data_IF_499249732033
#
_entry.id   IF_499249732033
#
_cell.length_a   1.000
_cell.length_b   1.000
_cell.length_c   1.000
_cell.angle_alpha   90.00
_cell.angle_beta   90.00
_cell.angle_gamma   90.00
#
_symmetry.space_group_name_H-M   'P 1'
#
loop_
_entity.id
_entity.type
_entity.pdbx_description
1 polymer ?
#
# COMPACT_ATOMS: atom_id res chain seq x y z
N UNK A 1 -21.54 -4.38 -14.58
CA UNK A 1 -21.28 -3.05 -14.75
C UNK A 1 -20.42 -2.43 -15.83
N UNK A 2 -18.79 -3.04 -15.05
CA UNK A 2 -18.33 -2.59 -16.08
C UNK A 2 -17.89 -3.10 -17.71
N UNK A 3 -18.20 -4.81 -17.61
CA UNK A 3 -18.08 -5.40 -19.05
C UNK A 3 -19.22 -4.58 -19.80
N UNK A 4 -20.02 -4.54 -19.41
CA UNK A 4 -21.53 -3.90 -19.84
C UNK A 4 -20.88 -2.46 -20.83
N UNK A 5 -20.58 -1.75 -19.80
CA UNK A 5 -19.54 0.23 -20.22
C UNK A 5 -18.54 -0.48 -21.43
N UNK A 6 -17.59 -1.29 -21.20
CA UNK A 6 -16.95 -2.29 -21.65
C UNK A 6 -16.83 -2.52 -23.55
N UNK A 7 -18.34 -3.00 -23.73
CA UNK A 7 -18.91 -3.37 -25.07
C UNK A 7 -19.11 -1.87 -25.84
N UNK A 8 -19.45 -0.71 -25.15
CA UNK A 8 -20.08 0.55 -26.01
C UNK A 8 -19.11 1.82 -25.87
N UNK A 9 -17.80 1.40 -25.22
CA UNK A 9 -16.71 2.01 -25.09
C UNK A 9 -16.29 2.30 -27.08
N UNK A 10 -16.12 3.77 -27.00
CA UNK A 10 -14.99 4.06 -27.95
C UNK A 10 -14.16 3.27 -28.73
N UNK A 11 -13.46 3.13 -29.34
CA UNK A 11 -12.14 2.56 -29.92
C UNK A 11 -11.32 3.74 -29.49
N UNK A 12 -9.77 3.26 -29.08
CA UNK A 12 -9.05 3.51 -27.85
C UNK A 12 -9.37 4.22 -27.30
N UNK A 13 -10.56 4.00 -25.63
CA UNK A 13 -10.97 4.33 -24.53
C UNK A 13 -9.87 3.04 -23.67
N UNK A 14 -9.74 3.48 -22.58
CA UNK A 14 -9.70 2.70 -21.26
C UNK A 14 -9.98 2.87 -20.55
N UNK A 15 -10.25 1.73 -19.36
CA UNK A 15 -10.66 1.89 -17.95
C UNK A 15 -9.47 2.78 -17.63
N UNK A 16 -9.24 3.32 -16.27
CA UNK A 16 -8.17 4.60 -15.92
C UNK A 16 -8.87 4.86 -14.72
N UNK A 17 -7.81 5.46 -13.70
CA UNK A 17 -8.10 6.12 -12.75
C UNK A 17 -8.62 4.87 -11.15
N UNK A 18 -9.12 5.14 -10.60
CA UNK A 18 -10.11 3.80 -9.39
C UNK A 18 -10.57 2.87 -10.28
N UNK A 19 -11.13 2.85 -11.58
CA UNK A 19 -11.70 1.86 -12.44
C UNK A 19 -10.57 0.97 -12.51
N UNK A 20 -9.72 1.37 -13.04
CA UNK A 20 -8.32 0.62 -13.48
C UNK A 20 -7.70 -0.08 -12.74
N UNK A 21 -7.44 0.62 -11.05
CA UNK A 21 -7.05 0.23 -10.49
C UNK A 21 -7.57 -1.12 -9.57
N UNK A 22 -9.41 -0.98 -9.84
CA UNK A 22 -10.21 -1.94 -9.29
C UNK A 22 -9.44 -3.10 -10.05
N UNK A 23 -9.08 -3.01 -11.46
CA UNK A 23 -9.00 -3.72 -12.47
C UNK A 23 -8.11 -4.64 -12.42
N UNK A 24 -7.01 -3.86 -12.09
CA UNK A 24 -5.52 -4.56 -11.81
C UNK A 24 -5.26 -5.25 -9.99
N UNK A 25 -6.83 -5.15 -9.48
CA UNK A 25 -6.27 -5.42 -7.91
C UNK A 25 -5.34 -4.35 -6.82
N UNK A 26 -5.09 -3.76 -7.50
CA UNK A 26 -4.63 -2.16 -6.65
C UNK A 26 -5.49 -2.02 -5.02
N UNK A 27 -5.10 -1.94 -4.05
CA UNK A 27 -5.26 -1.23 -2.57
C UNK A 27 -6.33 -0.05 -3.39
N UNK A 28 -7.30 -0.10 -2.69
CA UNK A 28 -7.67 1.96 -2.84
C UNK A 28 -8.85 1.64 -1.52
N UNK A 29 -8.64 2.90 -1.03
CA UNK A 29 -9.53 3.41 0.53
C UNK A 29 -11.10 3.19 -0.04
N UNK A 30 -12.18 2.99 0.83
CA UNK A 30 -13.48 2.90 0.73
C UNK A 30 -13.59 4.03 -0.36
N UNK A 31 -13.70 3.27 -1.78
CA UNK A 31 -14.48 4.68 -2.63
C UNK A 31 -15.47 3.89 -3.70
N UNK A 32 -16.49 5.27 -3.82
CA UNK A 32 -17.45 4.67 -5.22
C UNK A 32 -16.90 3.96 -5.91
N UNK A 33 -17.39 2.65 -6.46
CA UNK A 33 -16.87 2.59 -7.57
C UNK A 33 -17.49 3.04 -8.78
N UNK A 34 -18.69 4.15 -8.55
CA UNK A 34 -19.50 4.90 -9.74
C UNK A 34 -18.98 6.32 -9.54
N UNK A 35 -19.16 7.05 -10.72
CA UNK A 35 -19.01 6.70 -12.02
C UNK A 35 -17.83 5.99 -12.00
N UNK A 36 -17.86 5.14 -13.42
CA UNK A 36 -16.80 4.25 -14.04
C UNK A 36 -16.03 5.54 -14.53
N UNK A 37 -14.72 5.20 -14.75
CA UNK A 37 -13.45 6.37 -15.42
C UNK A 37 -13.08 5.61 -15.99
N UNK A 38 -12.58 5.86 -17.10
CA UNK A 38 -12.77 5.90 -18.59
C UNK A 38 -11.68 7.29 -19.41
N UNK A 39 -10.33 6.92 -19.88
CA UNK A 39 -9.89 7.76 -20.52
C UNK A 39 -9.50 7.88 -22.09
N UNK A 40 -9.72 8.52 -23.02
CA UNK A 40 -9.90 8.23 -24.02
C UNK A 40 -8.54 9.51 -24.23
N UNK A 41 -8.16 9.45 -26.13
CA UNK A 41 -7.30 10.34 -26.57
C UNK A 41 -8.31 11.27 -27.75
N UNK A 42 -8.28 12.35 -27.73
CA UNK A 42 -9.64 13.19 -29.39
C UNK A 42 -10.60 13.51 -27.62
N UNK A 43 -12.15 13.22 -28.51
CA UNK A 43 -13.21 13.62 -27.48
C UNK A 43 -13.51 13.03 -25.84
N UNK A 44 -13.53 13.64 -25.18
CA UNK A 44 -13.93 13.44 -23.67
C UNK A 44 -15.53 12.91 -23.69
N UNK A 45 -15.63 11.27 -23.23
CA UNK A 45 -16.42 10.54 -23.07
C UNK A 45 -17.73 11.23 -22.62
N UNK A 46 -18.74 11.42 -22.60
CA UNK A 46 -19.99 11.78 -22.37
C UNK A 46 -21.11 11.00 -22.13
N UNK A 47 -21.36 10.40 -21.21
CA UNK A 47 -22.28 9.26 -21.12
C UNK A 47 -22.81 8.81 -19.51
N UNK A 48 -24.12 8.35 -19.03
CA UNK A 48 -24.36 8.24 -17.78
C UNK A 48 -23.30 7.39 -17.05
N UNK A 49 -23.16 7.52 -15.72
CA UNK A 49 -22.62 6.40 -15.26
C UNK A 49 -20.83 6.52 -15.53
N UNK A 50 -20.06 7.13 -17.06
CA UNK A 50 -19.13 7.32 -16.32
C UNK A 50 -18.27 8.48 -16.62
N UNK A 51 -17.32 8.57 -15.65
CA UNK A 51 -16.40 9.87 -15.96
C UNK A 51 -15.64 9.86 -16.74
N UNK A 52 -15.22 10.62 -18.15
CA UNK A 52 -14.64 10.85 -19.33
C UNK A 52 -13.29 11.59 -18.65
N UNK A 53 -12.02 11.01 -18.97
CA UNK A 53 -11.00 12.00 -19.26
C UNK A 53 -10.34 11.79 -20.54
N UNK A 54 -9.43 13.35 -20.93
CA UNK A 54 -8.71 13.46 -22.08
C UNK A 54 -7.87 13.25 -21.88
N UNK A 55 -6.72 12.15 -22.21
CA UNK A 55 -5.54 12.21 -22.37
C UNK A 55 -4.49 11.57 -23.40
N UNK A 56 -3.54 11.78 -23.71
CA UNK A 56 -2.68 10.87 -24.39
C UNK A 56 -2.66 8.85 -23.65
N UNK A 57 -2.55 7.99 -24.73
CA UNK A 57 -2.76 6.37 -23.85
C UNK A 57 -1.64 5.83 -24.82
N UNK A 58 -1.01 6.64 -25.75
CA UNK A 58 -0.14 5.68 -26.37
C UNK A 58 0.76 4.74 -25.76
N UNK A 59 0.95 3.50 -25.73
CA UNK A 59 1.62 2.75 -25.21
C UNK A 59 1.37 2.48 -23.77
N UNK A 60 0.28 3.10 -23.26
CA UNK A 60 -0.15 3.20 -21.74
C UNK A 60 -1.55 2.16 -21.64
N UNK A 61 -1.43 1.20 -22.33
CA UNK A 61 -2.86 0.37 -22.08
C UNK A 61 -2.37 -1.01 -22.29
N UNK A 62 -3.30 -2.05 -21.00
CA UNK A 62 -2.91 -2.94 -21.44
C UNK A 62 -4.36 -3.57 -20.88
N UNK A 63 -4.63 -5.00 -21.55
CA UNK A 63 -5.43 -5.73 -20.85
C UNK A 63 -5.81 -6.63 -20.24
N UNK A 64 -6.89 -6.33 -18.98
CA UNK A 64 -7.02 -6.81 -17.62
C UNK A 64 -8.31 -7.55 -17.76
N UNK A 65 -8.19 -8.71 -17.12
CA UNK A 65 -9.43 -9.37 -17.20
C UNK A 65 -10.15 -9.46 -18.80
N UNK A 66 -9.21 -9.17 -19.79
CA UNK A 66 -10.49 -9.50 -21.10
C UNK A 66 -10.59 -7.78 -21.47
N UNK A 67 -10.20 -6.71 -20.26
CA UNK A 67 -10.72 -5.20 -20.72
C UNK A 67 -9.90 -4.36 -20.36
N UNK A 68 -9.44 -3.09 -21.36
CA UNK A 68 -8.84 -2.32 -21.55
C UNK A 68 -8.51 -1.42 -20.54
N UNK A 69 -7.51 -1.24 -19.93
CA UNK A 69 -7.04 -0.52 -18.58
C UNK A 69 -6.03 0.12 -19.22
N UNK A 70 -5.80 1.70 -18.12
CA UNK A 70 -4.05 1.92 -17.91
C UNK A 70 -3.44 1.19 -17.76
N UNK A 71 -2.03 0.80 -17.77
CA UNK A 71 -0.91 0.67 -17.48
C UNK A 71 -1.12 0.63 -15.76
N UNK A 72 -0.16 -0.40 -14.85
CA UNK A 72 -0.59 -0.33 -13.41
C UNK A 72 0.18 1.22 -12.76
N UNK A 73 1.78 1.43 -13.75
CA UNK A 73 2.39 2.69 -13.41
C UNK A 73 1.66 4.03 -14.00
N UNK A 74 0.51 3.95 -14.60
CA UNK A 74 -0.08 5.30 -15.23
C UNK A 74 -1.27 5.56 -14.53
N UNK A 75 -1.82 4.23 -14.03
CA UNK A 75 -3.11 4.02 -12.57
C UNK A 75 -2.45 5.18 -11.59
N UNK A 76 -1.56 4.79 -11.17
CA UNK A 76 -0.81 5.47 -9.80
C UNK A 76 -0.63 6.72 -10.36
N UNK A 77 0.04 7.18 -10.98
CA UNK A 77 0.30 8.56 -11.75
C UNK A 77 -1.17 9.33 -12.12
N UNK A 78 -2.48 8.48 -12.52
CA UNK A 78 -3.27 9.33 -12.46
C UNK A 78 -4.41 9.38 -11.41
N UNK A 79 -3.84 8.31 -10.04
CA UNK A 79 -4.87 8.61 -8.77
C UNK A 79 -3.68 9.85 -7.72
N UNK A 80 -2.48 10.22 -8.49
CA UNK A 80 -2.15 11.49 -7.64
C UNK A 80 -2.46 12.48 -7.13
N UNK A 81 -4.12 13.16 -7.82
CA UNK A 81 -4.81 14.30 -7.09
C UNK A 81 -5.91 13.58 -6.92
N UNK A 82 -5.92 12.26 -6.38
CA UNK A 82 -7.17 11.84 -5.78
C UNK A 82 -7.34 10.96 -4.53
N UNK A 83 -5.47 10.75 -3.96
CA UNK A 83 -5.33 9.94 -3.16
C UNK A 83 -4.68 10.74 -2.14
N UNK A 84 -4.38 10.54 -0.66
CA UNK A 84 -3.12 11.24 -0.44
C UNK A 84 -2.36 10.37 -0.33
N UNK A 85 -0.90 10.84 0.88
CA UNK A 85 0.03 10.26 0.43
C UNK A 85 0.25 8.83 0.97
N UNK A 86 -0.59 8.56 2.31
CA UNK A 86 -0.66 6.85 2.42
C UNK A 86 -0.54 6.11 1.72
N UNK A 87 -2.16 6.13 0.84
CA UNK A 87 -2.70 5.18 -0.02
C UNK A 87 -1.98 5.01 -1.19
N UNK A 88 -1.04 6.53 -1.82
CA UNK A 88 -0.16 6.63 -2.99
C UNK A 88 0.73 5.09 -2.66
N UNK A 89 1.27 5.64 -1.79
CA UNK A 89 2.78 4.62 -1.19
C UNK A 89 1.94 3.31 -0.98
N UNK A 90 0.62 2.82 -0.80
CA UNK A 90 0.35 1.63 -0.45
C UNK A 90 -0.14 0.84 -1.78
N UNK A 91 -0.29 1.59 -2.85
CA UNK A 91 -0.39 1.75 -4.20
C UNK A 91 1.28 1.27 -4.70
N UNK A 92 2.12 2.05 -4.56
CA UNK A 92 3.51 2.12 -5.05
C UNK A 92 4.19 0.55 -4.55
N UNK A 93 4.20 0.36 -3.42
CA UNK A 93 4.54 -0.85 -2.35
C UNK A 93 4.03 -2.27 -3.20
N UNK A 94 2.70 -2.07 -3.51
CA UNK A 94 2.22 -2.99 -4.86
C UNK A 94 2.84 -3.30 -5.95
N UNK A 95 2.89 -1.92 -6.59
CA UNK A 95 3.89 -1.98 -7.48
C UNK A 95 4.69 -2.75 -7.65
N UNK A 96 5.55 -2.52 -6.84
CA UNK A 96 7.22 -2.46 -6.77
C UNK A 96 7.08 -3.63 -6.06
N UNK A 97 6.53 -4.59 -5.25
CA UNK A 97 6.23 -6.31 -4.72
C UNK A 97 5.78 -6.89 -6.16
N UNK A 98 4.95 -6.14 -6.79
CA UNK A 98 4.47 -7.37 -7.84
C UNK A 98 5.15 -6.81 -9.20
N UNK A 99 6.10 -6.59 -8.86
CA UNK A 99 7.78 -6.14 -10.15
C UNK A 99 6.79 -5.54 -11.40
N UNK A 100 5.42 -4.59 -11.08
CA UNK A 100 4.64 -3.88 -11.89
C UNK A 100 5.55 -2.21 -12.39
N UNK A 101 6.36 -1.79 -11.53
CA UNK A 101 7.46 -0.88 -11.91
C UNK A 101 8.80 -1.15 -11.24
N UNK A 102 9.56 -0.08 -11.47
CA UNK A 102 11.02 -0.29 -11.12
C UNK A 102 10.78 1.23 -10.04
N UNK A 103 11.94 1.00 -8.89
CA UNK A 103 11.84 2.65 -7.94
C UNK A 103 11.97 3.55 -9.31
N UNK A 104 12.71 3.39 -9.99
CA UNK A 104 13.46 4.56 -11.10
C UNK A 104 11.99 4.71 -12.01
N UNK A 105 11.05 4.06 -12.09
CA UNK A 105 9.83 4.68 -12.57
C UNK A 105 8.87 5.08 -11.64
N UNK A 106 8.96 4.79 -10.93
CA UNK A 106 8.12 5.72 -9.55
C UNK A 106 8.92 7.33 -9.44
N UNK A 107 10.14 7.34 -9.75
CA UNK A 107 10.53 8.37 -9.75
C UNK A 107 10.72 9.49 -11.13
N UNK A 108 10.28 8.88 -12.28
CA UNK A 108 10.57 9.34 -13.56
C UNK A 108 8.93 10.15 -13.04
N UNK A 109 8.75 10.84 -13.17
CA UNK A 109 7.58 12.19 -12.83
C UNK A 109 7.65 13.45 -13.90
N UNK A 110 8.34 13.07 -15.23
CA UNK A 110 8.39 14.41 -16.30
C UNK A 110 6.94 14.09 -16.76
N UNK A 111 6.25 15.85 -16.65
CA UNK A 111 4.77 16.03 -17.38
C UNK A 111 4.12 15.15 -16.69
N UNK A 112 4.25 14.69 -15.57
CA UNK A 112 3.33 13.94 -14.51
C UNK A 112 1.92 15.30 -13.64
N UNK A 113 1.13 15.45 -13.69
CA UNK A 113 0.09 16.24 -13.14
C UNK A 113 0.56 15.82 -11.28
N UNK A 114 0.41 16.27 -10.45
CA UNK A 114 0.70 16.07 -8.59
C UNK A 114 1.95 15.78 -8.46
N UNK A 115 2.81 16.08 -9.32
CA UNK A 115 4.45 15.78 -9.37
C UNK A 115 4.80 15.60 -8.46
N UNK A 116 4.51 16.51 -7.29
CA UNK A 116 5.07 16.87 -5.76
C UNK A 116 4.65 15.82 -4.80
N UNK A 117 3.58 15.42 -5.05
CA UNK A 117 2.21 14.45 -4.31
C UNK A 117 3.09 13.12 -4.61
N UNK A 118 2.99 13.08 -5.71
CA UNK A 118 3.93 11.29 -6.06
C UNK A 118 5.48 11.16 -6.10
N UNK A 119 5.80 12.28 -5.59
CA UNK A 119 6.98 12.42 -5.74
C UNK A 119 7.81 12.28 -4.36
N UNK A 120 6.87 12.94 -3.12
CA UNK A 120 6.50 12.51 -2.11
C UNK A 120 6.35 10.78 -1.63
N UNK A 121 5.25 10.44 -2.33
CA UNK A 121 4.86 8.98 -2.54
C UNK A 121 5.50 7.87 -2.39
N UNK A 122 6.36 8.38 -3.52
CA UNK A 122 7.70 7.65 -4.05
C UNK A 122 8.58 7.23 -3.33
N UNK A 123 8.85 8.53 -2.48
CA UNK A 123 10.74 8.40 -1.90
C UNK A 123 9.74 7.77 -0.51
N UNK A 124 8.83 7.45 -0.64
CA UNK A 124 8.37 6.49 0.96
C UNK A 124 7.96 4.99 0.66
N UNK A 125 8.04 4.78 -0.64
CA UNK A 125 7.20 3.35 -1.45
C UNK A 125 8.72 2.26 -0.78
N UNK A 126 7.99 1.14 -0.64
CA UNK A 126 9.08 0.19 -0.21
C UNK A 126 8.31 -1.36 -0.25
N UNK A 127 9.32 -1.85 -1.16
CA UNK A 127 8.42 -3.30 -1.62
C UNK A 127 8.04 -4.80 -0.46
N UNK A 128 8.67 -4.15 0.55
CA UNK A 128 8.65 -5.14 1.72
C UNK A 128 7.48 -4.99 2.41
N UNK A 129 6.41 -3.94 2.12
CA UNK A 129 5.31 -4.41 2.90
C UNK A 129 4.10 -5.15 2.45
N UNK A 130 3.90 -5.99 3.07
CA UNK A 130 3.51 -7.27 2.15
C UNK A 130 1.54 -7.17 2.44
N UNK A 131 1.36 -6.14 3.17
CA UNK A 131 -0.19 -5.55 3.01
C UNK A 131 -0.35 -4.52 3.19
N UNK A 132 -1.64 -3.57 2.49
CA UNK A 132 -1.95 -2.48 1.96
C UNK A 132 -1.81 -1.60 3.81
N UNK A 133 -2.56 -2.25 4.53
CA UNK A 133 -2.48 -1.66 5.95
C UNK A 133 -1.19 -1.75 6.73
N UNK A 134 -0.03 -2.35 6.40
CA UNK A 134 1.58 -2.27 6.36
C UNK A 134 1.84 -0.90 6.01
N UNK A 135 1.76 -0.72 5.15
CA UNK A 135 1.91 0.49 4.03
C UNK A 135 1.72 1.91 5.15
N UNK A 136 0.27 1.83 5.78
CA UNK A 136 -0.07 2.86 5.79
C UNK A 136 0.10 2.95 7.50
N UNK A 137 0.32 2.12 7.91
CA UNK A 137 0.87 2.15 9.33
C UNK A 137 2.47 2.49 9.45
N UNK A 138 3.41 2.20 8.50
CA UNK A 138 4.37 2.60 8.12
C UNK A 138 4.77 4.08 7.39
N UNK A 139 3.64 4.66 6.78
CA UNK A 139 3.78 5.78 6.99
C UNK A 139 3.44 6.72 8.12
N UNK A 140 2.01 6.38 8.61
CA UNK A 140 1.94 7.43 9.92
C UNK A 140 3.48 7.24 11.15
N UNK A 141 3.51 5.83 10.92
CA UNK A 141 5.38 6.23 12.31
C UNK A 141 6.37 6.95 11.69
N UNK A 142 6.07 7.08 10.29
CA UNK A 142 7.31 7.70 9.94
C UNK A 142 7.22 9.13 9.57
N UNK A 143 5.66 9.37 9.45
CA UNK A 143 5.33 10.77 9.41
C UNK A 143 5.53 11.36 11.07
N UNK A 144 5.24 10.20 12.08
CA UNK A 144 5.10 10.76 13.35
C UNK A 144 6.81 11.11 14.01
N UNK A 145 8.07 10.57 13.31
CA UNK A 145 9.30 10.86 13.10
C UNK A 145 9.92 9.47 13.95
N UNK A 146 9.26 8.41 13.58
CA UNK A 146 9.77 7.48 14.44
C UNK A 146 10.84 6.49 13.36
N UNK A 147 11.74 6.02 13.44
CA UNK A 147 13.01 5.32 13.13
C UNK A 147 12.25 4.61 12.21
N UNK A 148 13.14 4.16 11.02
CA UNK A 148 12.54 3.17 9.92
C UNK A 148 12.35 1.90 10.47
N UNK A 149 11.44 0.78 10.57
CA UNK A 149 11.51 -0.41 10.60
C UNK A 149 12.18 -1.28 9.85
N UNK A 150 12.64 -2.48 9.97
CA UNK A 150 13.11 -3.37 8.88
C UNK A 150 11.60 -3.87 9.01
N UNK A 151 11.10 -4.43 7.62
CA UNK A 151 9.42 -5.07 7.27
C UNK A 151 10.23 -7.14 7.00
N UNK A 152 9.04 -7.36 7.53
CA UNK A 152 8.87 -8.48 7.63
C UNK A 152 10.31 -9.32 8.03
N UNK A 153 10.64 -8.51 8.94
CA UNK A 153 12.23 -9.20 10.01
C UNK A 153 11.95 -10.28 10.35
N UNK A 154 13.17 -11.47 10.01
CA UNK A 154 12.95 -12.46 10.58
C UNK A 154 13.72 -12.15 11.99
N UNK A 155 12.95 -13.01 13.22
CA UNK A 155 14.14 -12.99 14.39
C UNK A 155 14.89 -14.25 14.54
N UNK A 156 15.63 -13.71 14.81
CA UNK A 156 17.01 -15.45 15.23
C UNK A 156 17.81 -14.59 16.22
N UNK A 157 17.61 -15.64 17.39
CA UNK A 157 18.06 -15.44 18.35
C UNK A 157 18.70 -16.90 18.64
N UNK A 158 20.24 -17.12 19.10
CA UNK A 158 21.39 -18.33 19.17
C UNK A 158 21.62 -18.89 18.41
N UNK A 159 21.05 -19.12 16.78
CA UNK A 159 20.96 -19.89 15.77
C UNK A 159 19.12 -20.24 15.74
N UNK A 160 18.13 -20.17 16.09
CA UNK A 160 17.14 -20.65 16.48
C UNK A 160 16.49 -18.80 15.98
N UNK A 161 15.03 -19.55 15.22
CA UNK A 161 14.11 -18.83 14.37
C UNK A 161 12.90 -18.24 15.65
N UNK A 162 12.51 -17.08 16.08
CA UNK A 162 11.71 -16.87 17.01
C UNK A 162 10.59 -16.81 16.22
N UNK A 163 10.63 -16.74 15.45
CA UNK A 163 9.51 -15.97 14.28
C UNK A 163 9.15 -14.41 13.12
N UNK A 164 9.04 -14.02 12.98
CA UNK A 164 8.71 -12.97 11.41
C UNK A 164 7.98 -12.00 12.15
N UNK A 165 8.70 -10.52 12.34
CA UNK A 165 7.79 -9.39 12.81
C UNK A 165 7.39 -8.51 11.63
N UNK A 166 5.91 -7.75 11.11
CA UNK A 166 5.96 -6.85 10.46
C UNK A 166 6.89 -5.72 9.98
N UNK A 167 7.12 -5.15 11.43
CA UNK A 167 7.79 -4.42 12.00
C UNK A 167 8.86 -4.57 12.75
N UNK A 168 10.16 -4.31 12.41
CA UNK A 168 11.05 -5.03 13.55
C UNK A 168 12.19 -3.74 13.86
N UNK A 169 12.60 -3.29 14.87
CA UNK A 169 13.26 -2.54 15.16
C UNK A 169 14.22 -3.22 16.00
N UNK A 170 15.45 -3.79 15.65
CA UNK A 170 16.89 -3.96 15.79
C UNK A 170 17.23 -3.84 17.36
N UNK A 171 17.79 -2.62 16.69
CA UNK A 171 18.77 -1.22 17.73
C UNK A 171 17.53 -1.72 19.46
N UNK A 172 16.40 -1.52 19.08
CA UNK A 172 15.87 -1.01 20.41
C UNK A 172 15.06 -2.99 20.74
N UNK A 173 15.03 -3.87 20.19
CA UNK A 173 14.40 -5.00 20.18
C UNK A 173 13.29 -4.90 20.64
N UNK A 174 12.32 -4.00 19.54
CA UNK A 174 11.18 -3.83 19.49
C UNK A 174 10.35 -4.56 18.27
N UNK A 175 9.45 -5.51 18.41
CA UNK A 175 8.35 -6.13 17.21
C UNK A 175 7.35 -5.04 16.89
N UNK A 176 6.74 -4.82 16.21
CA UNK A 176 4.97 -4.90 15.91
C UNK A 176 4.39 -5.64 14.54
N UNK A 177 3.61 -6.12 15.08
CA UNK A 177 2.70 -7.09 14.47
C UNK A 177 1.47 -6.66 14.29
N UNK A 178 1.04 -6.43 12.92
CA UNK A 178 -0.64 -6.31 12.74
C UNK A 178 -1.70 -7.66 12.53
N UNK A 179 -2.68 -7.33 13.33
CA UNK A 179 -3.23 -8.46 13.40
C UNK A 179 -4.41 -8.05 12.54
N UNK A 180 -4.73 -8.59 11.39
CA UNK A 180 -5.88 -7.99 10.27
C UNK A 180 -7.12 -8.64 10.94
N UNK A 181 -7.12 -9.06 11.84
CA UNK A 181 -8.46 -9.68 12.27
C UNK A 181 -9.33 -11.09 11.42
N UNK A 182 -8.61 -11.64 10.58
CA UNK A 182 -8.91 -12.74 9.83
C UNK A 182 -9.04 -13.52 10.71
N UNK A 183 -10.05 -14.59 11.22
CA UNK A 183 -10.78 -15.79 11.82
C UNK A 183 -9.40 -16.58 12.04
N UNK A 184 -8.62 -16.65 12.38
CA UNK A 184 -7.56 -17.48 13.57
C UNK A 184 -8.69 -18.83 13.88
N UNK A 185 -8.01 -19.93 13.19
CA UNK A 185 -8.80 -21.10 13.49
C UNK A 185 -7.30 -20.84 14.69
N UNK A 186 -8.37 -22.03 15.51
CA UNK A 186 -7.57 -21.91 17.21
C UNK A 186 -6.03 -22.50 17.37
N UNK A 187 -5.74 -23.06 15.91
CA UNK A 187 -4.26 -23.54 16.24
C UNK A 187 -3.68 -22.48 15.38
N UNK A 188 -3.68 -21.08 14.89
CA UNK A 188 -3.19 -19.79 14.69
C UNK A 188 -2.71 -19.49 16.15
N UNK A 189 -4.18 -19.51 16.82
CA UNK A 189 -4.04 -18.32 18.21
C UNK A 189 -3.18 -19.50 19.02
N UNK A 190 -2.46 -20.11 18.83
CA UNK A 190 -1.20 -21.23 19.75
C UNK A 190 -0.31 -21.03 19.21
N UNK A 191 -0.14 -20.78 17.94
CA UNK A 191 1.12 -20.67 17.45
C UNK A 191 1.59 -19.00 17.95
N UNK A 192 0.94 -17.88 17.77
CA UNK A 192 0.97 -16.78 18.37
C UNK A 192 1.21 -16.50 19.38
N UNK A 193 0.25 -17.25 20.34
CA UNK A 193 0.89 -17.16 21.63
C UNK A 193 2.53 -17.92 22.10
N UNK A 194 2.58 -19.37 21.45
CA UNK A 194 3.97 -19.36 21.52
C UNK A 194 5.38 -18.81 20.66
N UNK A 195 5.34 -18.19 20.10
CA UNK A 195 5.55 -16.95 19.35
C UNK A 195 5.78 -15.39 20.41
N UNK A 196 5.11 -15.32 21.15
CA UNK A 196 4.86 -14.64 21.83
C UNK A 196 5.78 -14.42 23.05
N UNK A 197 5.52 -15.77 24.13
CA UNK A 197 6.29 -16.04 24.74
C UNK A 197 8.09 -16.01 24.09
N UNK A 198 8.62 -17.14 23.10
CA UNK A 198 9.80 -16.66 22.59
C UNK A 198 10.30 -15.52 22.39
N UNK A 199 9.63 -14.37 21.46
CA UNK A 199 10.10 -13.29 21.82
C UNK A 199 10.57 -12.62 22.83
N UNK A 200 9.48 -12.82 24.18
CA UNK A 200 9.71 -12.35 25.59
C UNK A 200 10.98 -13.65 26.43
N UNK A 201 11.39 -14.23 25.89
CA UNK A 201 12.76 -15.12 25.83
C UNK A 201 14.09 -14.51 25.48
N UNK A 202 13.77 -14.00 24.33
CA UNK A 202 14.73 -12.97 23.47
C UNK A 202 14.84 -11.56 24.02
N UNK A 203 14.21 -11.24 24.82
CA UNK A 203 14.04 -9.77 25.67
C UNK A 203 13.61 -8.86 24.40
N UNK A 204 12.64 -9.47 23.36
CA UNK A 204 11.85 -8.46 22.93
C UNK A 204 10.51 -7.92 23.45
N UNK A 205 10.38 -6.48 22.98
CA UNK A 205 9.34 -5.81 23.12
C UNK A 205 8.27 -5.95 22.00
N UNK A 206 7.38 -6.93 22.29
CA UNK A 206 6.44 -6.89 21.16
C UNK A 206 4.77 -6.24 21.21
N UNK A 207 4.46 -5.78 20.19
CA UNK A 207 3.13 -5.07 19.83
C UNK A 207 2.31 -5.34 19.45
N UNK A 208 1.55 -5.67 19.54
CA UNK A 208 -0.12 -6.13 18.91
C UNK A 208 -0.64 -4.64 18.42
N UNK A 209 -0.56 -4.71 17.00
CA UNK A 209 -1.45 -3.58 16.83
C UNK A 209 -2.88 -4.62 15.51
N UNK A 210 -3.98 -3.73 16.33
CA UNK A 210 -5.29 -4.23 15.82
C UNK A 210 -5.99 -3.65 14.89
N UNK A 211 -6.49 -4.09 13.85
CA UNK A 211 -7.77 -3.42 12.68
C UNK A 211 -8.82 -2.17 13.96
N UNK A 212 -9.07 -2.51 15.10
CA UNK A 212 -9.73 -1.76 16.14
C UNK A 212 -8.84 -0.41 16.33
N UNK A 213 -7.22 -0.18 15.88
CA UNK A 213 -6.47 1.05 16.28
C UNK A 213 -6.84 1.70 15.14
N UNK A 214 -6.48 3.15 15.12
CA UNK A 214 -6.68 4.01 14.46
C UNK A 214 -5.40 4.23 14.00
N UNK A 215 -4.74 5.39 12.74
CA UNK A 215 -3.23 4.97 12.30
C UNK A 215 -2.52 6.10 13.16
N UNK A 216 -2.92 6.52 13.95
CA UNK A 216 -2.35 7.71 15.35
C UNK A 216 -2.61 6.90 16.63
N UNK A 217 -3.58 5.71 16.69
CA UNK A 217 -3.45 5.56 18.00
C UNK A 217 -1.93 4.44 18.17
N UNK A 218 -2.14 3.45 16.65
CA UNK A 218 -0.91 3.21 16.23
C UNK A 218 0.50 3.03 16.80
N UNK A 219 0.54 4.52 15.92
CA UNK A 219 2.14 5.11 15.94
C UNK A 219 2.46 5.55 17.35
N UNK A 220 1.23 5.85 18.13
CA UNK A 220 1.59 6.32 19.68
C UNK A 220 1.98 5.11 20.16
N UNK A 221 1.58 3.92 20.16
CA UNK A 221 1.59 2.48 20.87
C UNK A 221 2.84 2.07 20.51
N UNK A 222 3.57 2.03 19.43
CA UNK A 222 4.87 2.09 18.89
C UNK A 222 6.01 3.21 19.18
N UNK A 223 6.01 4.39 19.30
CA UNK A 223 6.68 5.29 19.75
C UNK A 223 6.77 4.88 21.29
N UNK A 224 5.70 4.48 22.73
CA UNK A 224 6.11 4.26 23.56
C UNK A 224 6.63 3.15 24.00
N UNK A 225 6.71 1.89 23.40
CA UNK A 225 7.77 0.92 23.30
C UNK A 225 9.20 1.16 22.88
N UNK A 226 9.69 2.03 21.65
CA UNK A 226 10.54 2.18 21.68
C UNK A 226 11.35 3.23 22.17
N UNK A 227 10.07 4.18 22.94
CA UNK A 227 10.79 5.04 24.22
C UNK A 227 11.06 3.85 25.50
N UNK A 228 10.19 3.19 25.77
CA UNK A 228 10.72 2.28 26.86
C UNK A 228 12.26 1.73 26.75
N UNK A 229 12.30 1.12 25.27
CA UNK A 229 13.74 0.37 25.30
C UNK A 229 15.11 1.76 24.56
N UNK A 230 14.81 3.23 24.98
CA UNK A 230 15.96 3.97 25.06
C UNK A 230 15.88 4.50 23.80
N UNK A 231 14.88 4.39 22.69
CA UNK A 231 14.56 5.58 21.64
C UNK A 231 14.51 6.90 22.03
N UNK A 232 14.93 7.75 21.36
CA UNK A 232 14.42 8.90 21.81
C UNK A 232 14.65 9.57 20.19
N UNK A 233 13.43 10.99 20.39
CA UNK A 233 13.77 11.53 18.86
C UNK A 233 14.88 12.59 18.44
N UNK A 234 15.39 12.48 17.20
CA UNK A 234 16.61 13.55 17.30
C UNK A 234 15.93 15.07 17.09
#
# INVERSE_FOLDING_TARGET
HVAAIALVLPAGAAFSHSTAARLIGLPLPQLSPYPLEVTREGAKIRRHGVRGFQRHLTGEVEIWHGLPATRPLRTWRDLGGRLDIPHLVAIADVLLRRALCTEEDLHDLHGVHHRKLLQQAANLADAGSWSPRESLLRVAMRTRGLPAPELNGLIVEDGDVLGRGDFVWREWRVIADYDGGHHGHARQRHQDAQTRDDYRFGNWDHVPLTSAMDLTQTAHRVERALRKKGWAPS
#
